data_IF_186471212979
#
_entry.id   IF_186471212979
#
_cell.length_a   1.000
_cell.length_b   1.000
_cell.length_c   1.000
_cell.angle_alpha   90.00
_cell.angle_beta   90.00
_cell.angle_gamma   90.00
#
_symmetry.space_group_name_H-M   'P 1'
#
loop_
_entity.id
_entity.type
_entity.pdbx_description
1 polymer ?
#
# COMPACT_ATOMS: atom_id res chain seq x y z
N UNK A 1 -29.17 -25.28 -4.47
CA UNK A 1 -28.87 -25.92 -6.00
C UNK A 1 -27.30 -25.93 -5.66
N UNK A 2 -26.95 -27.00 -5.16
CA UNK A 2 -24.98 -27.21 -4.96
C UNK A 2 -24.85 -28.08 -6.32
N UNK A 3 -23.96 -27.78 -7.35
CA UNK A 3 -23.52 -28.69 -8.54
C UNK A 3 -22.44 -29.14 -7.76
N UNK A 4 -23.00 -30.79 -7.73
CA UNK A 4 -21.75 -31.63 -7.31
C UNK A 4 -21.45 -32.36 -8.83
N UNK A 5 -20.46 -32.05 -9.23
CA UNK A 5 -19.85 -32.92 -10.56
C UNK A 5 -19.49 -33.74 -9.85
N UNK A 6 -20.19 -34.97 -10.30
CA UNK A 6 -19.72 -36.21 -9.98
C UNK A 6 -19.19 -36.67 -11.51
N UNK A 7 -18.00 -36.83 -11.33
CA UNK A 7 -17.13 -37.19 -12.48
C UNK A 7 -17.85 -39.03 -13.31
N UNK A 8 -18.69 -39.60 -13.60
CA UNK A 8 -18.56 -40.59 -14.56
C UNK A 8 -17.69 -42.05 -14.28
N UNK A 9 -17.62 -42.54 -13.90
CA UNK A 9 -16.35 -43.54 -14.37
C UNK A 9 -15.71 -43.43 -15.55
N UNK A 10 -16.89 -43.56 -16.56
CA UNK A 10 -16.08 -43.57 -17.48
C UNK A 10 -15.33 -42.44 -17.98
N UNK A 11 -16.21 -41.38 -17.57
CA UNK A 11 -15.34 -40.23 -17.89
C UNK A 11 -13.45 -39.64 -16.93
N UNK A 12 -13.44 -40.62 -16.11
CA UNK A 12 -12.36 -40.70 -14.95
C UNK A 12 -11.88 -41.53 -15.87
N UNK A 13 -12.43 -42.66 -16.91
CA UNK A 13 -11.50 -43.63 -17.25
C UNK A 13 -10.44 -43.21 -18.84
N UNK A 14 -11.45 -42.21 -19.43
CA UNK A 14 -11.28 -41.34 -20.53
C UNK A 14 -9.72 -40.42 -20.01
N UNK A 15 -10.09 -39.46 -18.74
CA UNK A 15 -9.11 -38.91 -18.03
C UNK A 15 -7.90 -38.99 -17.55
N UNK A 16 -8.14 -40.49 -17.46
CA UNK A 16 -6.93 -41.38 -17.07
C UNK A 16 -6.09 -41.66 -18.64
N UNK A 17 -6.59 -42.34 -19.16
CA UNK A 17 -5.90 -42.48 -20.72
C UNK A 17 -5.38 -41.07 -21.47
N UNK A 18 -6.13 -40.06 -20.99
CA UNK A 18 -5.87 -38.84 -21.63
C UNK A 18 -4.18 -38.03 -21.08
N UNK A 19 -4.26 -38.58 -19.68
CA UNK A 19 -3.19 -38.51 -18.84
C UNK A 19 -1.95 -39.37 -19.16
N UNK A 20 -2.33 -40.69 -19.42
CA UNK A 20 -0.86 -41.48 -19.74
C UNK A 20 -1.05 -41.24 -21.17
N UNK A 21 -1.81 -40.45 -21.77
CA UNK A 21 -0.97 -39.98 -23.37
C UNK A 21 -0.21 -39.13 -23.29
N UNK A 22 -0.05 -38.02 -22.31
CA UNK A 22 0.43 -36.81 -22.57
C UNK A 22 1.69 -37.32 -21.70
N UNK A 23 1.71 -38.23 -20.95
CA UNK A 23 3.08 -38.70 -20.05
C UNK A 23 3.96 -39.70 -21.35
N UNK A 24 3.41 -39.93 -22.13
CA UNK A 24 4.19 -40.84 -23.33
C UNK A 24 4.44 -39.71 -24.04
N UNK A 25 3.66 -38.74 -24.70
CA UNK A 25 4.22 -37.52 -25.14
C UNK A 25 5.28 -36.48 -24.94
N UNK A 26 5.44 -36.66 -23.86
CA UNK A 26 6.91 -35.65 -22.82
C UNK A 26 7.11 -36.54 -22.13
N UNK A 27 8.26 -37.26 -23.11
CA UNK A 27 9.64 -37.92 -21.95
C UNK A 27 10.60 -36.68 -21.13
N UNK A 28 10.43 -35.86 -21.06
CA UNK A 28 11.21 -34.73 -20.11
C UNK A 28 10.27 -34.76 -19.14
N UNK A 29 9.18 -35.57 -18.97
CA UNK A 29 8.08 -35.15 -17.59
C UNK A 29 8.36 -36.42 -16.50
N UNK A 30 9.36 -37.31 -16.97
CA UNK A 30 10.30 -38.98 -16.17
C UNK A 30 10.84 -37.89 -15.45
N UNK A 31 10.44 -37.45 -14.13
CA UNK A 31 11.30 -37.59 -13.27
C UNK A 31 12.10 -39.23 -12.92
N UNK A 32 13.44 -38.83 -13.13
CA UNK A 32 14.69 -39.21 -12.44
C UNK A 32 14.57 -38.65 -11.26
N UNK A 33 13.92 -39.16 -10.37
CA UNK A 33 13.96 -39.02 -8.99
C UNK A 33 13.67 -40.91 -8.50
N UNK A 34 14.67 -41.22 -8.23
CA UNK A 34 14.83 -42.72 -7.59
C UNK A 34 13.93 -42.79 -6.80
N UNK A 35 12.81 -43.91 -6.78
CA UNK A 35 11.97 -44.31 -5.76
C UNK A 35 11.65 -44.07 -4.58
N UNK A 36 13.15 -44.51 -4.15
CA UNK A 36 13.76 -44.71 -2.62
C UNK A 36 14.15 -42.87 -2.28
N UNK A 37 14.53 -41.94 -2.97
CA UNK A 37 14.49 -40.69 -2.60
C UNK A 37 13.07 -39.86 -2.90
N UNK A 38 11.87 -40.94 -3.60
CA UNK A 38 10.77 -40.28 -3.07
C UNK A 38 9.73 -40.41 -1.88
N UNK A 39 10.20 -41.83 -1.87
CA UNK A 39 9.46 -41.88 -0.48
C UNK A 39 9.97 -41.58 1.24
N UNK A 40 11.41 -41.03 0.98
CA UNK A 40 12.56 -40.37 1.72
C UNK A 40 11.78 -38.93 1.58
N UNK A 41 11.50 -38.31 0.63
CA UNK A 41 10.88 -37.13 0.93
C UNK A 41 9.42 -37.08 1.27
N UNK A 42 8.64 -37.67 0.44
CA UNK A 42 7.49 -38.14 1.57
C UNK A 42 7.51 -38.29 3.00
N UNK A 43 8.18 -39.37 3.35
CA UNK A 43 8.18 -39.80 4.86
C UNK A 43 8.90 -37.97 5.72
N UNK A 44 10.05 -37.21 4.94
CA UNK A 44 10.72 -36.09 5.51
C UNK A 44 8.78 -35.26 5.70
N UNK A 45 8.12 -35.31 4.41
CA UNK A 45 7.53 -34.27 4.94
C UNK A 45 5.81 -34.60 5.13
N UNK A 46 5.99 -36.04 5.86
CA UNK A 46 4.54 -36.77 6.84
C UNK A 46 5.61 -35.99 7.96
N UNK A 47 6.89 -35.89 8.35
CA UNK A 47 7.10 -35.52 9.47
C UNK A 47 6.99 -34.24 9.47
N UNK A 48 7.44 -33.25 9.06
CA UNK A 48 7.40 -32.05 9.07
C UNK A 48 6.46 -31.32 8.75
N UNK A 49 5.36 -31.64 7.93
CA UNK A 49 3.99 -31.52 7.91
C UNK A 49 2.62 -32.46 8.72
N UNK A 50 2.32 -33.06 10.19
CA UNK A 50 1.79 -33.86 10.13
C UNK A 50 0.37 -33.37 10.37
N UNK A 51 -0.43 -34.22 9.29
CA UNK A 51 -1.88 -33.47 8.60
C UNK A 51 -2.83 -33.45 9.49
N UNK A 52 -2.41 -34.49 10.61
CA UNK A 52 -3.45 -34.19 11.35
C UNK A 52 -3.14 -33.87 13.05
N UNK A 53 -3.53 -33.17 13.35
CA UNK A 53 -3.62 -32.78 15.15
C UNK A 53 -4.49 -33.29 16.03
N UNK A 54 -4.19 -34.40 16.60
CA UNK A 54 -4.90 -34.85 17.81
C UNK A 54 -5.96 -33.62 19.06
N UNK A 55 -6.71 -34.04 19.23
CA UNK A 55 -7.52 -32.81 20.18
C UNK A 55 -6.90 -32.88 21.47
N UNK A 56 -5.59 -33.68 22.31
CA UNK A 56 -4.99 -34.06 22.86
C UNK A 56 -3.66 -32.30 22.95
N UNK A 57 -3.53 -31.70 22.01
CA UNK A 57 -2.80 -30.93 21.66
C UNK A 57 -2.99 -29.59 22.36
N UNK A 58 -2.28 -28.92 23.13
CA UNK A 58 -2.32 -27.69 24.16
C UNK A 58 -2.95 -26.51 23.16
N UNK A 59 -2.30 -26.28 21.56
CA UNK A 59 -3.08 -25.20 21.20
C UNK A 59 -3.88 -25.57 20.20
N UNK A 60 -4.75 -26.86 21.12
CA UNK A 60 -6.27 -27.08 20.71
C UNK A 60 -7.37 -25.72 20.60
N UNK A 61 -8.05 -25.14 19.86
CA UNK A 61 -9.21 -24.39 20.34
C UNK A 61 -10.44 -25.10 20.79
N UNK A 62 -10.79 -24.97 22.35
CA UNK A 62 -11.54 -25.57 23.21
C UNK A 62 -12.82 -25.77 22.89
N UNK A 63 -13.52 -24.83 21.99
CA UNK A 63 -14.60 -24.78 20.62
C UNK A 63 -14.64 -26.07 19.58
N UNK A 64 -13.63 -26.47 19.52
CA UNK A 64 -13.50 -27.43 18.22
C UNK A 64 -14.07 -29.11 18.56
N UNK A 65 -14.95 -29.39 18.38
CA UNK A 65 -15.23 -31.20 19.08
C UNK A 65 -14.57 -31.82 17.09
N UNK A 66 -13.59 -32.88 17.25
CA UNK A 66 -13.17 -33.39 16.46
C UNK A 66 -11.29 -33.74 15.72
N UNK A 67 -11.06 -34.18 14.97
CA UNK A 67 -10.08 -34.26 13.89
C UNK A 67 -10.14 -32.73 12.87
N UNK A 68 -9.09 -31.77 13.36
CA UNK A 68 -9.05 -31.10 12.29
C UNK A 68 -7.85 -30.77 11.41
N UNK A 69 -8.10 -29.79 10.15
CA UNK A 69 -6.53 -29.27 9.82
C UNK A 69 -6.29 -28.10 9.55
N UNK A 70 -4.94 -27.46 10.53
CA UNK A 70 -4.08 -26.32 10.88
C UNK A 70 -3.92 -25.67 9.37
N UNK A 71 -4.49 -25.00 8.70
CA UNK A 71 -4.10 -24.58 7.26
C UNK A 71 -3.26 -22.96 7.88
N UNK A 72 -3.25 -22.78 8.64
CA UNK A 72 -2.75 -21.86 9.41
C UNK A 72 -0.92 -21.83 9.00
N UNK A 73 -0.54 -23.54 9.09
CA UNK A 73 0.78 -23.82 8.49
C UNK A 73 1.15 -23.94 7.27
N UNK A 74 0.45 -24.15 6.30
CA UNK A 74 0.15 -23.85 5.09
C UNK A 74 0.87 -22.40 4.80
N UNK A 75 -0.27 -21.58 5.19
CA UNK A 75 -0.29 -19.97 4.65
C UNK A 75 1.36 -19.12 5.49
N UNK A 76 1.74 -19.19 6.17
CA UNK A 76 3.06 -18.69 6.76
C UNK A 76 4.32 -18.95 5.98
N UNK A 77 4.11 -20.00 5.11
CA UNK A 77 5.32 -20.19 4.57
C UNK A 77 5.02 -19.81 2.97
N UNK A 78 3.46 -19.74 2.50
CA UNK A 78 3.64 -19.49 0.82
C UNK A 78 3.92 -17.79 0.85
N UNK A 79 4.72 -17.64 0.08
CA UNK A 79 5.59 -16.66 0.00
C UNK A 79 4.93 -15.97 -1.54
N UNK A 80 3.62 -15.57 -1.51
CA UNK A 80 3.34 -14.85 -2.90
C UNK A 80 4.47 -14.62 -3.71
N UNK A 81 5.13 -15.44 -4.60
CA UNK A 81 6.26 -14.59 -5.99
C UNK A 81 5.58 -14.59 -6.90
N UNK A 82 4.98 -12.95 -7.71
CA UNK A 82 4.32 -12.87 -8.48
C UNK A 82 5.12 -13.63 -9.87
N UNK A 83 5.06 -14.47 -10.37
CA UNK A 83 5.45 -14.87 -11.60
C UNK A 83 5.62 -13.70 -12.50
N UNK A 84 6.24 -12.82 -12.94
CA UNK A 84 6.72 -12.10 -14.31
C UNK A 84 6.68 -13.71 -15.42
N UNK A 85 4.86 -13.05 -16.07
CA UNK A 85 4.68 -13.72 -17.46
C UNK A 85 5.14 -13.15 -18.46
N UNK A 86 6.48 -13.70 -19.00
CA UNK A 86 7.39 -12.95 -19.82
C UNK A 86 6.95 -12.96 -21.30
N UNK A 87 5.77 -12.92 -21.62
CA UNK A 87 4.57 -12.31 -22.58
C UNK A 87 3.56 -11.58 -22.48
N UNK A 88 3.81 -10.87 -22.44
CA UNK A 88 2.19 -9.76 -22.52
C UNK A 88 2.38 -8.22 -22.90
N UNK A 89 2.65 -7.43 -23.31
CA UNK A 89 1.97 -5.75 -23.82
C UNK A 89 3.05 -4.65 -22.74
N UNK A 90 4.22 -4.09 -23.21
CA UNK A 90 4.42 -3.05 -22.87
C UNK A 90 4.32 -2.08 -22.22
N UNK A 91 3.14 -2.05 -21.31
CA UNK A 91 2.31 -0.92 -20.54
C UNK A 91 2.26 -1.42 -18.85
N UNK A 92 2.35 -2.54 -18.44
CA UNK A 92 1.96 -2.84 -16.90
C UNK A 92 3.34 -2.86 -16.11
N UNK A 93 3.59 -1.15 -15.47
CA UNK A 93 4.37 -0.95 -14.28
C UNK A 93 4.14 -2.03 -13.43
N UNK A 94 4.24 -3.09 -13.71
CA UNK A 94 4.11 -4.33 -12.09
C UNK A 94 5.38 -4.21 -11.33
N UNK A 95 6.42 -3.30 -11.95
CA UNK A 95 7.73 -2.92 -10.94
C UNK A 95 7.42 -2.83 -9.38
N UNK A 96 6.62 -2.24 -9.19
CA UNK A 96 6.54 -2.40 -7.83
C UNK A 96 5.64 -3.68 -6.96
N UNK A 97 7.10 -4.07 -6.48
CA UNK A 97 6.63 -4.86 -5.81
C UNK A 97 5.71 -4.38 -4.32
N UNK A 98 4.48 -5.04 -4.07
CA UNK A 98 3.91 -4.38 -2.80
C UNK A 98 4.28 -5.27 -2.06
N UNK A 99 5.38 -4.08 -1.02
CA UNK A 99 5.88 -4.32 -0.30
C UNK A 99 4.53 -4.02 1.08
N UNK A 100 3.69 -5.13 1.96
CA UNK A 100 3.46 -4.89 2.79
C UNK A 100 4.38 -4.46 4.01
N UNK A 101 4.70 -3.10 4.13
CA UNK A 101 5.62 -2.31 5.02
C UNK A 101 4.57 -1.92 6.48
N UNK A 102 4.60 -3.15 7.20
CA UNK A 102 4.21 -3.20 8.61
C UNK A 102 4.12 -2.00 9.23
N UNK A 103 2.79 -1.58 9.60
CA UNK A 103 2.25 -0.69 9.56
C UNK A 103 2.61 0.04 11.13
N UNK A 104 4.22 0.19 11.60
CA UNK A 104 4.54 0.92 12.91
C UNK A 104 5.59 1.25 12.43
N UNK A 105 6.07 1.99 11.64
CA UNK A 105 7.07 2.56 11.12
C UNK A 105 6.61 3.91 10.85
N UNK A 106 6.67 5.08 11.26
CA UNK A 106 6.24 6.14 11.35
C UNK A 106 5.80 6.75 9.89
N UNK A 107 5.09 6.54 9.89
CA UNK A 107 4.34 7.04 8.60
C UNK A 107 4.34 8.55 7.95
N UNK A 108 4.99 9.14 7.20
CA UNK A 108 5.69 10.05 6.88
C UNK A 108 4.33 11.32 6.85
N UNK A 109 3.35 10.80 5.72
CA UNK A 109 2.04 11.46 5.70
C UNK A 109 0.97 10.62 6.13
N UNK A 110 0.23 11.58 7.18
CA UNK A 110 -0.87 10.97 8.26
C UNK A 110 -1.94 11.22 7.42
N UNK A 111 -3.34 10.98 7.48
CA UNK A 111 -4.56 10.84 6.83
C UNK A 111 -5.44 11.39 7.90
N UNK A 112 -6.05 12.86 8.10
CA UNK A 112 -6.50 13.58 8.69
C UNK A 112 -8.17 13.27 8.43
N UNK A 113 -9.20 13.60 9.27
CA UNK A 113 -10.14 13.79 9.66
C UNK A 113 -10.56 15.19 10.17
N UNK A 114 -12.39 15.44 9.92
CA UNK A 114 -12.16 17.09 10.09
C UNK A 114 -12.46 17.07 11.96
N UNK A 115 -12.62 16.23 12.56
CA UNK A 115 -12.69 16.08 14.03
C UNK A 115 -10.90 16.69 14.86
N UNK A 116 -9.96 16.19 13.55
CA UNK A 116 -8.45 16.48 14.23
C UNK A 116 -7.88 17.19 13.58
N UNK A 117 -8.63 18.21 12.42
CA UNK A 117 -8.03 19.38 11.64
C UNK A 117 -8.18 20.43 12.73
N UNK A 118 -9.04 20.76 13.77
CA UNK A 118 -8.36 22.17 14.98
C UNK A 118 -7.36 21.58 15.40
N UNK A 119 -7.07 20.70 15.95
CA UNK A 119 -6.51 20.33 17.38
C UNK A 119 -4.59 20.37 16.74
N UNK A 120 -4.67 19.67 14.92
CA UNK A 120 -3.43 19.71 14.28
C UNK A 120 -2.99 21.09 13.88
N UNK A 121 -3.88 22.26 13.11
CA UNK A 121 -3.87 23.29 12.78
C UNK A 121 -3.57 24.67 13.69
N UNK A 122 -4.24 24.44 14.69
CA UNK A 122 -4.63 25.49 15.55
C UNK A 122 -3.98 25.76 16.73
N UNK A 123 -3.80 24.23 17.16
CA UNK A 123 -3.14 24.10 18.97
C UNK A 123 -1.79 23.68 18.57
N UNK A 124 -0.85 23.19 17.49
CA UNK A 124 0.29 22.55 16.84
C UNK A 124 0.31 24.00 16.10
N UNK A 125 1.19 24.70 16.23
CA UNK A 125 2.32 26.02 15.88
C UNK A 125 3.21 25.53 15.16
N UNK A 126 3.48 24.10 14.72
CA UNK A 126 4.94 23.17 14.19
C UNK A 126 4.15 23.55 12.54
N UNK A 127 5.46 23.76 11.83
CA UNK A 127 4.93 23.51 10.33
C UNK A 127 4.34 21.99 10.02
N UNK A 128 3.31 22.35 9.14
CA UNK A 128 2.44 21.76 8.61
C UNK A 128 2.20 22.10 7.09
N UNK A 129 2.11 20.63 6.26
CA UNK A 129 1.92 20.24 4.64
C UNK A 129 0.86 19.36 4.89
N UNK A 130 -0.19 20.18 4.20
CA UNK A 130 -1.42 19.71 3.68
C UNK A 130 -2.14 19.16 2.17
N UNK A 131 -1.72 17.57 2.24
CA UNK A 131 -2.04 16.86 0.72
C UNK A 131 -3.46 17.25 0.77
N UNK A 132 -3.78 17.90 -0.31
CA UNK A 132 -5.73 17.74 -0.70
C UNK A 132 -5.57 16.72 -2.32
N UNK A 133 -5.95 15.32 -1.69
CA UNK A 133 -6.19 14.57 -3.23
C UNK A 133 -7.63 14.63 -3.46
N UNK A 134 -7.85 14.09 -4.46
CA UNK A 134 -9.62 13.11 -4.49
C UNK A 134 -9.70 11.86 -5.00
N UNK A 135 -10.00 10.80 -4.28
CA UNK A 135 -9.76 9.41 -5.09
C UNK A 135 -10.34 9.57 -6.71
N UNK A 136 -11.57 10.24 -7.08
CA UNK A 136 -11.85 9.95 -9.08
C UNK A 136 -11.42 10.73 -9.66
N UNK A 137 -10.50 11.73 -8.95
CA UNK A 137 -10.00 13.26 -9.73
C UNK A 137 -8.76 12.78 -10.02
N UNK A 138 -8.11 12.62 -11.28
CA UNK A 138 -6.80 12.53 -11.73
C UNK A 138 -5.71 11.58 -11.13
N UNK A 139 -6.72 10.25 -10.35
CA UNK A 139 -5.75 9.28 -9.76
C UNK A 139 -4.44 9.07 -9.99
N UNK A 140 -3.86 8.98 -11.01
CA UNK A 140 -2.68 8.48 -11.29
C UNK A 140 -1.71 9.71 -10.90
N UNK A 141 -1.71 11.33 -11.10
CA UNK A 141 -1.49 13.05 -10.13
C UNK A 141 -1.47 12.65 -8.76
N UNK A 142 -2.31 12.03 -8.01
CA UNK A 142 -2.21 11.72 -7.03
C UNK A 142 -1.50 11.14 -6.05
N UNK A 143 -1.28 9.96 -6.70
CA UNK A 143 -0.18 8.69 -6.20
C UNK A 143 1.32 9.10 -6.92
N UNK A 144 1.48 10.34 -7.83
CA UNK A 144 2.45 10.63 -8.17
C UNK A 144 3.23 11.73 -7.66
N UNK A 145 2.01 12.98 -6.71
CA UNK A 145 2.73 13.48 -5.79
C UNK A 145 2.52 12.88 -4.15
N UNK A 146 1.83 12.24 -4.24
CA UNK A 146 2.14 11.39 -2.92
C UNK A 146 3.47 11.17 -2.88
N UNK A 147 3.87 10.23 -3.34
CA UNK A 147 5.39 9.37 -3.93
C UNK A 147 6.00 10.40 -3.85
N UNK A 148 6.38 11.68 -4.49
CA UNK A 148 7.24 12.73 -4.55
C UNK A 148 7.02 13.46 -2.90
N UNK A 149 6.14 13.87 -2.79
CA UNK A 149 6.03 14.37 -1.12
C UNK A 149 6.43 13.08 -0.10
N UNK A 150 6.45 12.18 -0.26
CA UNK A 150 7.32 11.38 0.76
C UNK A 150 8.61 11.31 0.78
N UNK A 151 9.06 11.26 -1.07
CA UNK A 151 10.79 11.23 -0.66
C UNK A 151 11.32 12.59 -0.51
N UNK A 152 10.55 13.87 -0.42
CA UNK A 152 10.88 14.78 -0.50
C UNK A 152 10.85 15.00 1.60
N UNK A 153 10.23 14.63 2.06
CA UNK A 153 10.40 14.02 3.78
C UNK A 153 11.73 13.38 3.99
N UNK A 154 11.57 12.51 3.08
CA UNK A 154 13.13 11.45 3.81
C UNK A 154 14.46 12.31 2.63
N UNK A 155 14.38 13.02 1.75
CA UNK A 155 15.56 14.70 1.64
C UNK A 155 15.57 14.87 2.80
N UNK A 156 14.62 15.48 3.68
CA UNK A 156 15.06 16.70 4.64
C UNK A 156 15.41 15.96 5.80
N UNK A 157 15.05 14.02 5.97
CA UNK A 157 15.27 13.61 6.95
C UNK A 157 16.98 13.30 7.27
N UNK A 158 16.91 13.14 5.16
CA UNK A 158 18.76 12.79 5.09
C UNK A 158 19.81 14.36 5.79
N UNK A 159 19.01 15.01 5.73
CA UNK A 159 19.51 16.49 5.56
C UNK A 159 19.38 17.01 7.02
N UNK A 160 19.54 16.02 8.13
CA UNK A 160 19.11 16.22 9.91
C UNK A 160 18.53 17.40 9.82
N UNK A 161 17.54 17.65 9.37
CA UNK A 161 16.16 18.90 10.01
C UNK A 161 15.20 18.17 10.47
N UNK A 162 14.66 19.13 10.94
CA UNK A 162 13.36 18.63 11.91
C UNK A 162 11.97 18.45 10.63
N UNK A 163 11.95 17.48 10.37
CA UNK A 163 10.57 17.80 9.13
C UNK A 163 9.35 17.82 9.77
N UNK A 164 8.89 18.89 8.75
CA UNK A 164 7.40 19.29 8.86
C UNK A 164 6.43 18.19 9.03
N UNK A 165 4.98 18.28 9.55
CA UNK A 165 4.00 17.09 9.46
C UNK A 165 3.41 17.57 8.69
N UNK A 166 3.06 16.44 7.32
CA UNK A 166 2.73 16.34 6.68
C UNK A 166 1.54 15.51 6.69
N UNK A 167 0.17 15.67 6.21
CA UNK A 167 -1.55 15.33 6.33
C UNK A 167 -1.74 15.18 5.04
N UNK A 168 -2.79 14.06 4.93
CA UNK A 168 -3.84 14.10 4.24
C UNK A 168 -4.71 14.51 4.08
N UNK A 169 -5.44 15.23 3.16
CA UNK A 169 -7.43 15.22 3.20
C UNK A 169 -7.89 14.58 1.93
N UNK A 170 -8.80 14.29 2.24
CA UNK A 170 -9.69 13.02 0.79
C UNK A 170 -10.44 13.79 0.89
N UNK A 171 -10.66 14.61 -0.31
CA UNK A 171 -11.93 15.89 -0.49
C UNK A 171 -13.12 14.88 -0.71
N UNK A 172 -13.00 13.36 -1.30
CA UNK A 172 -14.29 13.08 -1.07
C UNK A 172 -14.94 12.54 0.16
N UNK A 173 -14.56 12.53 1.25
CA UNK A 173 -15.05 12.15 2.46
C UNK A 173 -15.06 13.32 2.90
N UNK A 174 -14.35 14.14 3.20
CA UNK A 174 -13.98 15.75 4.01
C UNK A 174 -14.41 16.98 3.05
N UNK A 175 -16.18 17.26 1.86
CA UNK A 175 -16.12 18.09 1.38
C UNK A 175 -16.44 19.44 1.94
N UNK A 176 -16.49 19.79 3.38
CA UNK A 176 -16.73 20.75 4.44
C UNK A 176 -15.78 21.29 4.48
N UNK A 177 -14.05 20.77 4.73
CA UNK A 177 -12.79 21.23 4.64
C UNK A 177 -11.90 21.80 3.45
N UNK A 178 -12.46 20.71 2.04
CA UNK A 178 -12.55 21.04 1.01
C UNK A 178 -12.69 22.61 0.57
N UNK A 179 -14.18 22.73 0.99
CA UNK A 179 -15.06 24.06 0.45
C UNK A 179 -14.50 25.40 1.74
N UNK A 180 -13.67 25.18 3.11
CA UNK A 180 -13.44 26.00 3.82
C UNK A 180 -11.84 26.24 3.37
N UNK A 181 -11.21 25.06 2.71
CA UNK A 181 -9.80 25.53 1.97
C UNK A 181 -9.92 26.12 1.23
N UNK A 182 -11.16 25.91 0.07
CA UNK A 182 -11.25 27.03 -1.07
C UNK A 182 -10.75 26.45 -2.31
N UNK A 183 -10.14 24.97 -1.94
CA UNK A 183 -9.48 24.13 -3.19
C UNK A 183 -10.33 24.09 -4.79
N UNK A 184 -9.82 24.01 -5.78
CA UNK A 184 -10.63 24.11 -6.94
C UNK A 184 -9.97 23.39 -7.78
N UNK A 185 -7.97 22.66 -7.41
CA UNK A 185 -7.60 21.70 -8.51
C UNK A 185 -7.51 20.48 -7.83
N UNK A 186 -6.91 19.49 -8.07
CA UNK A 186 -6.03 17.77 -7.13
C UNK A 186 -5.59 17.66 -8.11
N UNK A 187 -4.56 16.85 -7.84
CA UNK A 187 -3.94 17.13 -6.03
C UNK A 187 -3.51 18.66 -6.13
N UNK A 188 -3.91 19.06 -4.30
CA UNK A 188 -3.17 20.42 -4.23
C UNK A 188 -2.52 20.35 -2.89
N UNK A 189 -0.70 21.08 -3.18
CA UNK A 189 -0.59 20.81 -1.71
C UNK A 189 -0.47 22.34 -1.35
N UNK A 190 -0.54 22.35 0.17
CA UNK A 190 -0.75 23.72 0.52
C UNK A 190 0.41 23.55 1.73
N UNK A 191 1.05 24.52 2.38
CA UNK A 191 2.15 24.73 2.89
C UNK A 191 1.09 25.63 3.82
N UNK A 192 1.42 25.53 5.66
CA UNK A 192 0.84 26.02 6.18
C UNK A 192 1.88 26.33 7.49
N UNK A 193 1.57 27.28 8.29
CA UNK A 193 2.80 27.64 9.81
C UNK A 193 1.91 28.86 10.47
N UNK A 194 1.86 27.93 11.96
CA UNK A 194 1.12 28.78 12.83
C UNK A 194 -0.38 29.12 12.17
N UNK A 195 -1.39 28.45 11.90
CA UNK A 195 -2.50 28.73 11.40
C UNK A 195 -2.70 29.66 10.27
N UNK A 196 -2.07 29.77 9.36
CA UNK A 196 -1.84 30.58 8.49
C UNK A 196 -1.08 29.80 7.01
N UNK A 197 -1.79 29.85 5.66
CA UNK A 197 -1.54 29.87 4.56
C UNK A 197 -0.40 30.37 3.57
N UNK A 198 0.77 29.99 3.75
CA UNK A 198 2.00 30.16 2.98
C UNK A 198 2.20 30.56 1.67
N UNK A 199 1.47 29.05 1.12
CA UNK A 199 1.51 29.09 -0.34
C UNK A 199 1.05 27.44 -0.69
N UNK A 200 0.09 27.78 -2.14
CA UNK A 200 -0.46 26.72 -2.56
C UNK A 200 -0.12 26.21 -4.16
N UNK A 201 0.40 24.94 -3.64
CA UNK A 201 1.32 24.29 -5.15
C UNK A 201 -0.30 23.82 -6.00
N UNK A 202 -0.37 23.95 -7.08
CA UNK A 202 -1.48 23.12 -7.89
C UNK A 202 -0.97 22.21 -9.04
N UNK A 203 0.73 22.13 -8.94
CA UNK A 203 1.42 21.46 -10.04
C UNK A 203 1.67 20.47 -9.35
N UNK A 204 2.28 19.36 -10.43
CA UNK A 204 3.33 18.29 -10.27
C UNK A 204 4.25 18.66 -9.88
N UNK A 205 5.29 18.72 -8.66
CA UNK A 205 6.70 19.12 -8.26
C UNK A 205 7.31 17.94 -8.03
N UNK A 206 8.84 17.73 -8.17
CA UNK A 206 9.88 16.65 -8.12
C UNK A 206 9.99 16.94 -6.61
N UNK A 207 10.69 16.17 -5.65
CA UNK A 207 10.99 15.83 -4.92
C UNK A 207 12.19 16.61 -4.14
N UNK A 208 13.05 17.21 -5.01
CA UNK A 208 13.99 18.14 -4.61
C UNK A 208 13.41 19.21 -4.59
N UNK A 209 12.35 20.08 -5.49
CA UNK A 209 11.91 21.39 -5.33
C UNK A 209 10.94 21.03 -4.19
N UNK A 210 10.08 20.04 -3.76
CA UNK A 210 9.25 19.84 -2.84
C UNK A 210 10.42 20.40 -1.51
N UNK A 211 11.67 20.00 -1.35
CA UNK A 211 12.13 19.67 -0.18
C UNK A 211 12.45 21.14 -0.34
N UNK A 212 13.21 21.33 -1.41
CA UNK A 212 13.55 22.94 -1.57
C UNK A 212 12.11 24.13 -1.20
N UNK A 213 11.56 24.07 -1.56
CA UNK A 213 10.03 24.99 -0.98
C UNK A 213 9.89 25.04 0.62
N UNK A 214 9.87 23.26 1.12
CA UNK A 214 10.05 23.39 2.41
C UNK A 214 11.14 24.16 3.31
N UNK A 215 12.50 24.05 2.99
CA UNK A 215 13.40 24.43 3.14
C UNK A 215 13.19 25.71 3.20
N UNK A 216 12.67 26.68 1.92
CA UNK A 216 12.41 28.15 2.09
C UNK A 216 11.57 28.41 2.83
N UNK A 217 10.31 27.79 2.99
CA UNK A 217 9.05 28.11 4.33
C UNK A 217 8.96 27.83 5.50
N UNK A 218 9.81 26.81 5.94
CA UNK A 218 10.24 26.63 7.16
C UNK A 218 11.50 26.63 7.83
N UNK A 219 12.82 27.08 7.53
CA UNK A 219 13.90 26.50 7.72
C UNK A 219 14.99 28.23 7.05
N UNK A 220 13.91 28.98 6.50
CA UNK A 220 14.35 30.18 6.05
C UNK A 220 15.76 30.27 4.90
N UNK A 221 16.12 28.53 4.06
CA UNK A 221 16.84 28.41 3.20
C UNK A 221 16.64 29.37 1.87
N UNK A 222 17.62 29.36 0.74
CA UNK A 222 17.13 30.15 -0.40
C UNK A 222 15.49 29.85 -1.29
N UNK A 223 15.06 30.55 -1.57
CA UNK A 223 14.82 30.82 -2.67
C UNK A 223 14.47 29.84 -4.12
N UNK A 224 13.88 28.65 -4.16
CA UNK A 224 13.80 27.83 -4.92
C UNK A 224 13.36 28.70 -6.27
N UNK A 225 14.26 28.54 -7.85
CA UNK A 225 13.87 29.29 -8.94
C UNK A 225 11.91 28.91 -9.23
N UNK A 226 11.21 27.92 -9.07
CA UNK A 226 9.80 27.65 -9.16
C UNK A 226 9.10 28.15 -8.55
N UNK A 227 9.38 28.91 -7.27
CA UNK A 227 8.49 30.00 -6.62
C UNK A 227 8.43 31.49 -6.87
N UNK A 228 9.52 31.76 -8.28
CA UNK A 228 9.98 33.09 -8.89
C UNK A 228 8.31 33.65 -10.07
N UNK A 229 8.11 32.62 -10.34
CA UNK A 229 6.54 32.63 -11.52
C UNK A 229 5.65 33.18 -10.75
N UNK A 230 4.88 32.77 -9.48
CA UNK A 230 3.98 32.55 -8.65
C UNK A 230 3.82 33.83 -7.20
N UNK A 231 3.08 34.97 -7.48
CA UNK A 231 2.89 35.87 -6.71
C UNK A 231 2.19 35.32 -5.13
N UNK A 232 3.05 35.39 -4.11
CA UNK A 232 2.71 34.98 -2.67
C UNK A 232 1.46 35.40 -2.18
N UNK A 233 0.34 34.91 -2.14
CA UNK A 233 -0.50 35.49 -1.53
C UNK A 233 -0.46 34.63 -0.05
N UNK A 234 -0.25 35.49 0.45
CA UNK A 234 -0.21 34.82 2.19
C UNK A 234 -2.14 34.89 2.48
N UNK A 235 -2.50 33.49 3.12
CA UNK A 235 -3.98 33.56 3.00
C UNK A 235 -4.23 32.98 5.06
N UNK A 236 -5.22 33.44 5.83
CA UNK A 236 -5.23 32.95 6.86
C UNK A 236 -6.23 31.83 6.60
N UNK A 237 -5.38 30.73 7.72
CA UNK A 237 -6.20 29.14 7.43
C UNK A 237 -7.82 29.36 8.33
N UNK A 238 -8.58 29.29 7.58
CA UNK A 238 -10.28 29.28 7.92
C UNK A 238 -10.79 27.90 8.83
N UNK A 239 -11.16 28.31 10.25
CA UNK A 239 -11.34 27.68 11.06
C UNK A 239 -13.31 26.81 10.81
N UNK A 240 -12.78 25.40 10.73
CA UNK A 240 -14.37 24.64 10.63
C UNK A 240 -14.52 24.96 11.55
N UNK A 241 -16.31 25.25 11.62
CA UNK A 241 -17.16 24.70 12.27
C UNK A 241 -18.01 23.49 12.07
N UNK A 242 -17.29 22.64 13.85
CA UNK A 242 -17.88 21.34 13.53
C UNK A 242 -19.47 21.44 14.00
N UNK A 243 -20.48 21.65 13.32
CA UNK A 243 -22.07 20.59 13.38
C UNK A 243 -22.10 19.52 14.26
N UNK A 244 -22.47 19.69 15.75
CA UNK A 244 -22.77 19.11 16.47
C UNK A 244 -23.68 17.87 16.21
#
# INVERSE_FOLDING_TARGET
MGDSYQFDDDERHEWRDKIREVIYKHPEIQEELDPVEKLNKMQKLMADYPLVVDEDDPDWPEDADGWGFNLGQFFDKITIKNAKKDNDDDNYDSENEVVWQDDDYIRPIKHIRTAQWEETVFKDISPLIILVHNRYKRPKENERVWNELEKAVHIIWNCRLPSPRCVAVDAVVEDALVSVLNVSVFPEVIFTKAGKILYRERGIRTADELSKMMAFFYYGAAKPPCLDCLGNSQEMIPSVAIES
#
